data_IF_495144701531
#
_entry.id   IF_495144701531
#
_cell.length_a   1.000
_cell.length_b   1.000
_cell.length_c   1.000
_cell.angle_alpha   90.00
_cell.angle_beta   90.00
_cell.angle_gamma   90.00
#
_symmetry.space_group_name_H-M   'P 1'
#
loop_
_entity.id
_entity.type
_entity.pdbx_description
1 polymer ?
#
# COMPACT_ATOMS: atom_id res chain seq x y z
N UNK A 1 -1.70 -15.68 8.56
CA UNK A 1 -2.29 -14.65 7.39
C UNK A 1 -2.81 -13.83 7.80
N UNK A 2 -1.78 -12.13 7.86
CA UNK A 2 -2.36 -10.99 8.29
C UNK A 2 -3.25 -10.52 7.19
N UNK A 3 -4.90 -10.47 7.69
CA UNK A 3 -5.66 -9.90 6.51
C UNK A 3 -5.65 -8.10 6.51
N UNK A 4 -5.30 -7.56 5.77
CA UNK A 4 -4.82 -6.08 5.78
C UNK A 4 -6.19 -5.47 5.30
N UNK A 5 -6.65 -4.59 6.09
CA UNK A 5 -7.96 -3.90 6.25
C UNK A 5 -8.50 -2.61 5.92
N UNK A 6 -9.24 -2.00 5.74
CA UNK A 6 -9.92 -0.72 5.56
C UNK A 6 -9.44 0.02 6.72
N UNK A 7 -8.44 0.86 7.22
CA UNK A 7 -8.44 1.65 8.76
C UNK A 7 -7.17 1.10 9.36
N UNK A 8 -6.62 -0.07 8.74
CA UNK A 8 -5.29 -0.64 9.42
C UNK A 8 -4.13 0.21 9.68
N UNK A 9 -2.84 0.29 10.07
CA UNK A 9 -2.14 1.10 10.15
C UNK A 9 -0.85 -0.12 9.49
N UNK A 10 -0.27 0.21 8.65
CA UNK A 10 0.87 -0.72 7.59
C UNK A 10 2.12 -0.03 7.61
N UNK A 11 3.20 -0.89 7.41
CA UNK A 11 4.55 -0.25 7.59
C UNK A 11 4.60 -0.46 5.60
N UNK A 12 5.09 0.30 4.70
CA UNK A 12 5.35 0.31 3.21
C UNK A 12 6.60 0.28 2.96
N UNK A 13 7.26 -0.28 1.79
CA UNK A 13 8.89 0.07 1.19
C UNK A 13 8.71 1.33 0.65
N UNK A 14 10.29 1.89 0.42
CA UNK A 14 10.44 2.98 -0.12
C UNK A 14 9.76 2.71 -1.80
N UNK A 15 8.69 3.94 -2.22
CA UNK A 15 8.25 3.90 -3.53
C UNK A 15 9.18 4.59 -4.69
N UNK A 16 9.98 3.51 -5.59
CA UNK A 16 11.15 4.49 -6.40
C UNK A 16 10.67 4.32 -7.79
N UNK A 17 10.54 5.29 -8.82
CA UNK A 17 10.52 5.23 -9.69
C UNK A 17 11.33 6.05 -10.90
N UNK A 18 11.63 5.26 -12.17
CA UNK A 18 12.66 5.85 -12.32
C UNK A 18 13.78 5.83 -11.80
N UNK A 19 14.32 5.23 -10.49
CA UNK A 19 15.79 5.58 -10.05
C UNK A 19 15.79 6.94 -8.74
N UNK A 20 14.13 7.07 -9.44
CA UNK A 20 14.36 7.98 -7.98
C UNK A 20 13.19 7.92 -6.98
N UNK A 21 13.79 8.31 -5.81
CA UNK A 21 12.57 8.16 -4.75
C UNK A 21 11.38 8.92 -4.70
N UNK A 22 10.18 8.58 -4.77
CA UNK A 22 9.00 9.46 -4.75
C UNK A 22 8.60 9.07 -3.33
N UNK A 23 8.27 8.41 -2.74
CA UNK A 23 7.75 8.10 -1.37
C UNK A 23 8.85 7.30 -0.24
N UNK A 24 9.21 7.56 0.92
CA UNK A 24 9.93 7.39 1.58
C UNK A 24 9.11 6.72 2.06
N UNK A 25 10.00 4.92 2.08
CA UNK A 25 9.44 4.04 3.22
C UNK A 25 9.05 4.88 4.43
N UNK A 26 7.56 3.57 5.14
CA UNK A 26 7.33 4.54 6.50
C UNK A 26 6.27 3.98 6.84
N UNK A 27 5.39 4.76 7.84
CA UNK A 27 4.01 3.86 8.15
C UNK A 27 2.68 4.81 7.48
N UNK A 28 1.63 3.92 7.62
CA UNK A 28 0.77 4.85 6.49
C UNK A 28 -0.70 4.07 7.14
N UNK A 29 -1.68 4.66 6.82
CA UNK A 29 -3.40 3.92 7.23
C UNK A 29 -4.02 3.69 5.48
N UNK A 30 -4.59 2.39 5.52
CA UNK A 30 -5.26 2.13 4.69
C UNK A 30 -6.61 2.76 4.63
N UNK A 31 -6.98 3.08 3.34
CA UNK A 31 -7.94 4.23 3.48
C UNK A 31 -8.84 3.42 2.29
N UNK A 32 -8.37 2.55 1.31
CA UNK A 32 -9.47 2.15 0.42
C UNK A 32 -8.57 0.45 0.20
N UNK A 33 -9.20 -0.71 -0.73
CA UNK A 33 -9.11 -1.39 -1.19
C UNK A 33 -9.79 -1.74 -2.31
N UNK A 34 -8.96 -2.09 -3.57
CA UNK A 34 -9.30 -2.08 -4.64
C UNK A 34 -8.78 -3.58 -5.29
N UNK A 35 -9.79 -4.40 -6.01
CA UNK A 35 -9.14 -5.59 -7.10
C UNK A 35 -8.12 -4.63 -7.67
N UNK A 36 -6.97 -5.38 -8.55
CA UNK A 36 -6.37 -4.74 -9.46
C UNK A 36 -7.40 -4.88 -11.16
N UNK A 37 -7.10 -4.00 -11.49
CA UNK A 37 -7.97 -3.56 -12.71
C UNK A 37 -7.28 -4.40 -14.06
N UNK A 38 -6.13 -4.74 -14.31
CA UNK A 38 -5.78 -5.79 -15.33
C UNK A 38 -6.30 -7.03 -14.88
N UNK A 39 -6.42 -7.36 -14.49
CA UNK A 39 -7.11 -8.89 -14.31
C UNK A 39 -6.62 -10.00 -14.80
N UNK A 40 -5.67 -9.98 -15.08
CA UNK A 40 -4.77 -11.49 -14.93
C UNK A 40 -4.36 -12.13 -13.33
N UNK A 41 -4.38 -11.55 -11.95
CA UNK A 41 -4.28 -12.03 -10.94
C UNK A 41 -5.33 -11.56 -9.63
N UNK A 42 -5.11 -12.17 -8.98
CA UNK A 42 -6.04 -12.31 -7.78
C UNK A 42 -5.62 -11.19 -6.88
N UNK A 43 -4.44 -10.42 -7.23
CA UNK A 43 -3.84 -9.26 -6.29
C UNK A 43 -4.71 -8.64 -5.80
N UNK A 44 -4.84 -7.46 -4.51
CA UNK A 44 -5.74 -6.41 -4.19
C UNK A 44 -4.68 -5.85 -4.22
N UNK A 45 -5.04 -4.33 -4.70
CA UNK A 45 -4.32 -2.76 -4.49
C UNK A 45 -4.49 -2.41 -2.97
N UNK A 46 -4.70 -1.52 -2.19
CA UNK A 46 -4.55 -0.89 -0.94
C UNK A 46 -4.04 0.44 -1.35
N UNK A 47 -5.23 1.60 -1.11
CA UNK A 47 -4.65 2.67 -1.00
C UNK A 47 -3.81 3.66 0.14
N UNK A 48 -3.30 3.89 0.55
CA UNK A 48 -2.16 3.84 1.56
C UNK A 48 -2.43 5.74 1.76
N UNK A 49 -2.86 6.36 2.92
CA UNK A 49 -2.59 7.47 3.13
C UNK A 49 -1.16 7.65 3.77
N UNK A 50 -0.25 8.70 3.56
CA UNK A 50 0.75 9.02 4.79
C UNK A 50 1.59 10.17 3.99
N UNK A 51 1.99 10.90 5.26
CA UNK A 51 2.17 12.28 5.07
C UNK A 51 1.55 13.01 4.23
N UNK A 52 0.27 13.12 4.03
CA UNK A 52 -0.95 14.28 3.67
C UNK A 52 -1.15 13.59 1.76
N UNK A 53 0.07 12.50 1.53
CA UNK A 53 -0.60 11.65 -0.04
C UNK A 53 -1.27 10.64 0.03
N UNK A 54 -1.96 10.18 -0.93
CA UNK A 54 -2.52 9.05 -0.91
C UNK A 54 -1.53 8.41 -2.50
N UNK A 55 -1.59 7.08 -2.01
CA UNK A 55 -0.98 6.32 -3.09
C UNK A 55 -1.44 4.56 -3.34
N UNK A 56 -0.99 3.68 -4.12
CA UNK A 56 -1.24 2.53 -4.72
C UNK A 56 -0.38 1.77 -3.98
N UNK A 57 -0.68 0.31 -3.69
CA UNK A 57 0.31 -0.13 -3.15
C UNK A 57 -0.19 -1.85 -3.75
N UNK A 58 0.58 -2.74 -3.72
CA UNK A 58 -0.46 -4.07 -3.31
C UNK A 58 -0.50 -4.79 -2.11
N UNK A 59 -1.24 -4.99 -1.38
CA UNK A 59 -1.84 -5.36 -0.12
C UNK A 59 -0.39 -6.46 0.19
N UNK A 60 0.40 -7.39 -0.61
CA UNK A 60 1.31 -8.19 -0.86
C UNK A 60 2.39 -7.39 -0.26
N UNK A 61 2.85 -6.32 -0.63
CA UNK A 61 3.97 -5.59 0.20
C UNK A 61 3.69 -5.05 1.48
N UNK A 62 2.42 -4.99 1.70
CA UNK A 62 2.49 -4.27 2.50
C UNK A 62 3.24 -5.15 4.22
N UNK A 63 2.99 -4.80 5.34
CA UNK A 63 2.79 -5.46 6.80
C UNK A 63 1.47 -4.40 7.49
N UNK A 64 1.14 -5.61 7.85
CA UNK A 64 0.10 -4.53 9.00
C UNK A 64 1.13 -4.63 10.62
N UNK A 65 0.98 -2.98 10.96
CA UNK A 65 1.92 -2.64 12.37
C UNK A 65 0.71 -2.85 13.78
N UNK A 66 1.14 -3.74 14.51
CA UNK A 66 0.25 -3.77 15.65
C UNK A 66 0.41 -2.38 16.67
#
# INVERSE_FOLDING_TARGET
MTIISVGDRVTYPSVMSAGQLIIAGGVGKVVEIKPDLFGKSSRRIAVVEASGRKFEIFISALSQVN
#
